data_IF_422630900344
#
_entry.id   IF_422630900344
#
_cell.length_a   1.000
_cell.length_b   1.000
_cell.length_c   1.000
_cell.angle_alpha   90.00
_cell.angle_beta   90.00
_cell.angle_gamma   90.00
#
_symmetry.space_group_name_H-M   'P 1'
#
loop_
_entity.id
_entity.type
_entity.pdbx_description
1 polymer ?
#
# COMPACT_ATOMS: atom_id res chain seq x y z
N UNK A 1 14.55 3.27 1.21
CA UNK A 1 12.87 3.69 1.15
C UNK A 1 12.45 5.19 0.65
N UNK A 2 14.01 5.73 0.89
CA UNK A 2 13.92 7.55 0.40
C UNK A 2 14.28 7.16 -1.08
N UNK A 3 15.08 6.36 -1.50
CA UNK A 3 15.07 6.08 -2.93
C UNK A 3 14.38 5.85 -3.44
N UNK A 4 13.25 4.82 -3.05
CA UNK A 4 12.18 4.89 -3.81
C UNK A 4 11.56 5.76 -3.98
N UNK A 5 10.97 6.84 -3.34
CA UNK A 5 10.36 8.15 -2.76
C UNK A 5 10.58 8.97 -4.21
N UNK A 6 12.41 9.30 -3.91
CA UNK A 6 12.54 10.19 -4.60
C UNK A 6 12.83 9.84 -6.28
N UNK A 7 12.99 8.49 -6.59
CA UNK A 7 13.06 7.80 -8.02
C UNK A 7 11.85 8.38 -8.61
N UNK A 8 10.43 7.92 -7.68
CA UNK A 8 8.92 8.17 -8.43
C UNK A 8 8.51 9.01 -7.85
N UNK A 9 8.97 10.38 -7.10
CA UNK A 9 8.66 11.55 -7.00
C UNK A 9 9.27 12.26 -8.11
N UNK A 10 9.61 11.90 -9.15
CA UNK A 10 9.63 12.52 -10.60
C UNK A 10 8.64 12.30 -11.39
N UNK A 11 8.02 11.96 -11.20
CA UNK A 11 5.97 10.87 -11.74
C UNK A 11 4.90 12.72 -10.89
N UNK A 12 5.33 13.63 -10.49
CA UNK A 12 4.60 14.31 -10.08
C UNK A 12 3.44 13.74 -8.78
N UNK A 13 2.76 14.74 -8.84
CA UNK A 13 1.98 14.86 -7.23
C UNK A 13 1.13 13.43 -7.38
N UNK A 14 0.69 12.86 -8.01
CA UNK A 14 0.19 11.43 -8.11
C UNK A 14 1.23 10.47 -8.35
N UNK A 15 2.86 10.86 -7.70
CA UNK A 15 3.67 9.59 -7.45
C UNK A 15 2.81 9.34 -6.36
N UNK A 16 1.87 7.89 -6.23
CA UNK A 16 1.21 7.95 -4.80
C UNK A 16 1.50 6.46 -4.61
N UNK A 17 0.61 6.26 -3.65
CA UNK A 17 0.94 5.00 -3.20
C UNK A 17 0.93 3.84 -3.72
N UNK A 18 0.00 3.69 -4.81
CA UNK A 18 0.58 2.13 -5.90
C UNK A 18 2.05 2.56 -6.39
N UNK A 19 2.53 3.19 -6.75
CA UNK A 19 3.99 3.79 -7.38
C UNK A 19 4.99 3.21 -6.39
N UNK A 20 4.80 3.61 -5.00
CA UNK A 20 5.46 3.13 -3.53
C UNK A 20 5.54 1.98 -3.85
N UNK A 21 4.61 0.70 -4.01
CA UNK A 21 4.42 -1.02 -3.91
C UNK A 21 5.00 -1.04 -4.89
N UNK A 22 4.49 -0.46 -6.04
CA UNK A 22 4.93 -1.38 -7.36
C UNK A 22 6.88 -0.94 -7.25
N UNK A 23 7.44 -0.33 -6.81
CA UNK A 23 9.24 -0.03 -7.34
C UNK A 23 9.45 -1.05 -6.15
N UNK A 24 9.01 -0.88 -4.43
CA UNK A 24 9.34 -1.58 -3.61
C UNK A 24 9.36 -3.19 -4.28
N UNK A 25 8.11 -3.72 -4.98
CA UNK A 25 8.21 -5.33 -5.10
C UNK A 25 9.23 -5.37 -6.83
N UNK A 26 9.20 -4.50 -7.50
CA UNK A 26 10.08 -4.52 -8.42
C UNK A 26 11.26 -4.16 -7.89
N UNK A 27 12.36 -4.08 -7.09
CA UNK A 27 13.57 -4.76 -6.83
C UNK A 27 14.24 -5.48 -6.72
N UNK A 28 12.68 -6.36 -6.26
CA UNK A 28 13.15 -8.07 -6.18
C UNK A 28 12.48 -8.79 -7.17
N UNK A 29 12.39 -7.58 -8.37
CA UNK A 29 12.04 -8.82 -9.36
C UNK A 29 10.52 -9.55 -9.84
N UNK A 30 9.68 -8.37 -8.90
CA UNK A 30 8.27 -8.81 -8.68
C UNK A 30 7.79 -7.55 -9.40
N UNK A 31 6.57 -7.68 -10.51
CA UNK A 31 5.72 -6.97 -11.07
C UNK A 31 4.61 -6.70 -10.19
N UNK A 32 3.98 -5.90 -9.94
CA UNK A 32 2.30 -5.14 -9.86
C UNK A 32 1.78 -4.62 -10.89
N UNK A 33 0.23 -4.96 -10.71
CA UNK A 33 -0.53 -4.30 -11.90
C UNK A 33 -0.22 -2.52 -11.02
N UNK A 34 -0.61 -1.57 -11.84
CA UNK A 34 -0.51 -0.30 -11.45
C UNK A 34 -1.05 0.23 -10.65
N UNK A 35 -2.34 0.34 -10.60
CA UNK A 35 -3.56 0.88 -10.16
C UNK A 35 -3.64 0.19 -8.66
N UNK A 36 -3.77 0.81 -7.23
CA UNK A 36 -4.26 -0.08 -5.96
C UNK A 36 -5.29 -0.64 -6.46
N UNK A 37 -6.34 -0.54 -6.78
CA UNK A 37 -7.42 -1.63 -7.09
C UNK A 37 -7.12 -2.75 -7.83
N UNK A 38 -6.34 -2.62 -8.66
CA UNK A 38 -5.51 -3.59 -9.45
C UNK A 38 -5.10 -4.85 -8.70
N UNK A 39 -3.77 -4.03 -7.72
CA UNK A 39 -3.09 -4.84 -7.45
C UNK A 39 -3.99 -5.43 -6.09
N UNK A 40 -4.98 -4.74 -5.37
CA UNK A 40 -5.79 -5.58 -4.60
C UNK A 40 -6.66 -6.85 -5.10
N UNK A 41 -7.02 -6.77 -6.50
CA UNK A 41 -7.61 -7.67 -6.84
C UNK A 41 -6.36 -8.90 -7.38
N UNK A 42 -5.09 -8.18 -7.84
CA UNK A 42 -4.17 -9.46 -8.14
C UNK A 42 -3.63 -10.17 -6.79
N UNK A 43 -3.27 -9.51 -5.77
CA UNK A 43 -3.12 -10.14 -4.59
C UNK A 43 -3.54 -11.33 -4.05
N UNK A 44 -3.75 -12.51 -2.80
CA UNK A 44 -4.16 -13.15 -2.20
C UNK A 44 -4.90 -12.38 -0.94
N UNK A 45 -5.87 -12.78 -1.26
CA UNK A 45 -6.77 -11.79 -0.15
C UNK A 45 -6.71 -12.70 1.16
N UNK A 46 -6.41 -11.73 2.56
CA UNK A 46 -6.50 -12.49 3.54
C UNK A 46 -7.44 -11.77 4.53
N UNK A 47 -8.50 -12.94 4.87
CA UNK A 47 -9.23 -13.18 5.74
C UNK A 47 -9.22 -13.06 7.58
N UNK A 48 -10.18 -12.25 7.21
CA UNK A 48 -10.00 -11.58 9.26
C UNK A 48 -8.90 -11.22 10.20
N UNK A 49 -8.30 -10.58 8.72
CA UNK A 49 -6.85 -9.50 9.65
C UNK A 49 -7.45 -8.65 10.54
N UNK A 50 -8.72 -8.08 10.25
CA UNK A 50 -8.95 -7.05 11.10
C UNK A 50 -8.92 -7.53 12.79
N UNK A 51 -9.48 -8.64 13.06
CA UNK A 51 -10.05 -9.57 14.24
C UNK A 51 -7.80 -9.63 14.90
N UNK A 52 -7.23 -9.68 13.89
CA UNK A 52 -5.69 -10.13 14.61
C UNK A 52 -5.09 -9.77 13.80
N UNK A 53 -3.95 -8.59 13.96
CA UNK A 53 -3.04 -8.18 12.89
C UNK A 53 -2.20 -9.22 12.92
N UNK A 54 -2.09 -9.90 13.65
CA UNK A 54 -1.03 -11.28 13.78
C UNK A 54 -0.90 -12.12 12.77
N UNK A 55 -1.70 -11.98 11.58
CA UNK A 55 -1.91 -12.65 10.36
C UNK A 55 -1.32 -11.92 9.21
N UNK A 56 -1.06 -10.30 9.72
CA UNK A 56 -0.39 -10.28 8.25
C UNK A 56 1.80 -10.12 8.85
N UNK A 57 2.28 -10.27 7.81
CA UNK A 57 3.58 -10.54 7.57
C UNK A 57 4.34 -9.24 6.79
N UNK A 58 5.30 -8.39 6.80
CA UNK A 58 5.85 -7.85 6.68
C UNK A 58 6.13 -7.99 4.97
N UNK A 59 5.59 -6.59 4.17
CA UNK A 59 5.66 -6.53 2.92
C UNK A 59 4.24 -6.82 2.56
N UNK A 60 3.20 -6.95 3.60
CA UNK A 60 1.47 -7.51 3.25
C UNK A 60 1.24 -6.11 2.67
N UNK A 61 0.50 -6.21 1.23
CA UNK A 61 -0.17 -4.34 0.82
C UNK A 61 -1.38 -4.67 2.02
N UNK A 62 -1.79 -3.41 2.18
CA UNK A 62 -3.16 -3.08 3.34
C UNK A 62 -3.78 -1.98 1.79
N UNK A 63 -5.22 -2.35 1.64
CA UNK A 63 -6.00 -1.42 1.24
C UNK A 63 -6.75 -0.36 1.63
N UNK A 64 -7.03 0.91 1.15
CA UNK A 64 -7.65 1.61 2.06
C UNK A 64 -9.08 2.43 0.87
N UNK A 65 -10.14 2.62 1.23
CA UNK A 65 -10.80 3.68 0.53
C UNK A 65 -12.37 3.51 0.90
N UNK A 66 -12.87 3.83 0.03
CA UNK A 66 -14.48 4.17 0.04
C UNK A 66 -15.17 3.06 0.21
N UNK A 67 -15.98 2.22 1.47
CA UNK A 67 -16.52 1.22 1.08
C UNK A 67 -15.97 0.07 0.52
N UNK A 68 -15.73 -0.20 -0.51
CA UNK A 68 -15.40 -1.03 -1.42
C UNK A 68 -14.16 -1.03 -2.50
N UNK A 69 -14.13 0.95 -2.72
CA UNK A 69 -13.19 1.03 -3.84
C UNK A 69 -12.27 1.69 -3.31
N UNK A 70 -11.31 0.24 -3.62
CA UNK A 70 -9.81 1.06 -3.24
C UNK A 70 -8.91 1.75 -4.05
N UNK A 71 -8.66 3.37 -3.24
CA UNK A 71 -7.84 4.50 -3.78
C UNK A 71 -6.43 4.59 -3.32
N UNK A 72 -6.28 3.43 -2.11
CA UNK A 72 -5.12 3.90 -1.24
C UNK A 72 -4.52 2.64 -0.95
N UNK A 73 -3.21 2.75 -0.63
CA UNK A 73 -2.89 1.27 -0.46
C UNK A 73 -1.00 1.82 0.24
N UNK A 74 -1.51 0.16 1.16
CA UNK A 74 0.20 0.63 2.17
C UNK A 74 0.84 -0.81 2.39
N UNK A 75 1.96 -0.21 2.97
CA UNK A 75 3.11 -2.07 2.77
C UNK A 75 2.95 -2.11 4.53
N UNK A 76 2.41 -3.64 4.85
CA UNK A 76 2.74 -3.63 6.35
C UNK A 76 4.14 -3.82 7.07
N UNK A 77 4.68 -3.38 7.66
CA UNK A 77 6.10 -3.50 8.42
C UNK A 77 6.24 -4.37 9.68
N UNK A 78 5.78 -3.82 10.30
CA UNK A 78 5.27 -5.03 11.67
C UNK A 78 4.46 -4.25 12.98
N UNK A 79 4.32 -4.93 13.79
CA UNK A 79 3.94 -3.97 15.20
C UNK A 79 2.26 -2.89 14.81
N UNK A 80 1.32 -3.42 14.01
CA UNK A 80 0.89 -2.56 13.40
C UNK A 80 0.81 -1.03 12.52
N UNK A 81 2.28 -1.59 12.29
CA UNK A 81 3.15 -0.08 11.26
C UNK A 81 3.14 -0.47 9.93
N UNK A 82 2.74 0.78 9.10
CA UNK A 82 2.95 0.31 7.62
C UNK A 82 3.53 1.21 7.22
N UNK A 83 3.72 1.46 5.53
CA UNK A 83 4.74 2.41 5.22
C UNK A 83 3.52 2.80 4.30
N UNK A 84 3.43 3.78 3.68
CA UNK A 84 2.23 4.41 2.44
C UNK A 84 3.00 5.95 2.24
N UNK A 85 2.44 6.20 0.98
CA UNK A 85 2.43 7.23 0.44
C UNK A 85 1.12 8.36 0.36
N UNK A 86 1.20 9.13 1.48
CA UNK A 86 0.27 9.89 0.86
C UNK A 86 0.26 12.04 0.76
N UNK A 87 -0.56 12.40 0.61
CA UNK A 87 -0.88 13.74 0.10
C UNK A 87 -0.32 14.50 1.07
N UNK A 88 -0.66 15.85 0.69
CA UNK A 88 -0.66 16.68 1.64
C UNK A 88 -2.40 17.44 2.70
N UNK A 89 -3.26 16.96 2.25
CA UNK A 89 -4.04 17.65 2.50
C UNK A 89 -4.25 16.78 3.92
N UNK A 90 -4.20 15.87 3.38
CA UNK A 90 -5.08 14.29 4.55
C UNK A 90 -3.74 13.38 5.14
N UNK A 91 -2.79 14.02 4.83
CA UNK A 91 -1.80 12.59 4.81
C UNK A 91 -0.42 13.36 5.47
N UNK A 92 1.02 12.84 5.21
CA UNK A 92 2.15 13.22 5.56
C UNK A 92 2.92 13.85 4.29
N UNK A 93 2.43 13.99 3.52
CA UNK A 93 2.77 14.63 1.94
C UNK A 93 4.51 13.87 2.12
N UNK A 94 4.31 12.42 1.47
CA UNK A 94 5.48 11.79 1.23
C UNK A 94 5.14 10.12 1.88
N UNK A 95 6.25 9.90 1.42
CA UNK A 95 6.36 8.56 2.19
C UNK A 95 6.56 8.46 3.73
N UNK A 96 5.52 7.79 4.75
CA UNK A 96 5.99 7.84 5.99
C UNK A 96 5.25 6.50 6.66
N UNK A 97 6.09 6.41 8.03
CA UNK A 97 4.45 5.17 8.49
C UNK A 97 3.71 5.47 9.05
N UNK A 98 2.78 4.93 9.27
CA UNK A 98 1.54 5.26 10.43
C UNK A 98 1.42 4.21 10.88
N UNK A 99 0.08 4.16 11.90
CA UNK A 99 -0.17 2.84 12.97
C UNK A 99 -1.76 2.52 12.51
N UNK A 100 -1.79 1.40 12.36
CA UNK A 100 -3.17 0.92 12.68
C UNK A 100 -3.62 0.69 14.22
N UNK A 101 -2.77 1.15 15.27
CA UNK A 101 -3.35 1.03 16.37
C UNK A 101 -3.07 2.27 17.37
N UNK A 102 -2.62 3.44 16.43
CA UNK A 102 -2.49 4.73 16.98
C UNK A 102 -4.03 5.70 16.96
N UNK A 103 -4.80 5.96 17.79
CA UNK A 103 -6.05 6.50 18.03
C UNK A 103 -5.94 7.99 18.04
N UNK A 104 -4.81 8.22 18.16
CA UNK A 104 -4.73 10.07 18.70
C UNK A 104 -4.14 11.10 17.72
N UNK A 105 -3.30 10.47 17.01
CA UNK A 105 -3.12 10.71 15.79
C UNK A 105 -4.05 11.11 14.30
N UNK A 106 -4.21 12.25 14.08
CA UNK A 106 -5.68 12.08 13.06
C UNK A 106 -5.12 11.74 12.06
N UNK A 107 -4.05 11.48 11.30
CA UNK A 107 -3.75 10.70 9.96
C UNK A 107 -3.50 9.15 10.06
N UNK A 108 -3.21 8.85 11.23
CA UNK A 108 -3.48 7.63 11.23
C UNK A 108 -4.67 6.97 11.69
N UNK A 109 -5.93 8.16 12.50
CA UNK A 109 -6.96 7.41 12.76
C UNK A 109 -7.88 7.72 11.40
N UNK A 110 -7.70 8.34 10.19
CA UNK A 110 -7.79 8.75 9.17
C UNK A 110 -8.09 7.36 8.13
N UNK A 111 -6.42 7.28 8.11
CA UNK A 111 -6.34 5.99 7.59
C UNK A 111 -6.88 4.72 7.47
N UNK A 112 -6.84 4.53 9.19
CA UNK A 112 -7.00 3.27 9.63
C UNK A 112 -9.22 2.92 9.47
N UNK A 113 -9.84 4.18 9.36
CA UNK A 113 -11.04 4.03 9.15
C UNK A 113 -11.81 3.95 8.02
N UNK A 114 -10.15 4.15 6.97
CA UNK A 114 -10.35 3.49 5.22
C UNK A 114 -10.01 2.20 5.44
N UNK A 115 -9.32 1.70 6.03
CA UNK A 115 -9.05 0.63 5.84
C UNK A 115 -9.91 -0.88 5.69
N UNK A 116 -10.01 -1.46 4.02
CA UNK A 116 -10.98 -1.98 3.36
C UNK A 116 -10.48 -3.75 3.75
N UNK A 117 -9.20 -3.81 3.45
CA UNK A 117 -8.71 -5.26 3.67
C UNK A 117 -7.06 -5.65 3.49
N UNK A 118 -6.67 -6.89 3.31
CA UNK A 118 -5.40 -6.82 3.05
C UNK A 118 -4.59 -8.06 2.23
N UNK A 119 -3.63 -8.27 1.74
CA UNK A 119 -3.48 -9.25 0.87
C UNK A 119 -2.23 -9.49 0.98
N UNK A 120 -1.60 -10.78 0.36
CA UNK A 120 -0.30 -11.40 0.06
C UNK A 120 0.15 -11.15 -1.48
N UNK A 121 1.49 -11.06 -1.90
CA UNK A 121 1.99 -11.10 -2.67
C UNK A 121 1.84 -12.20 -3.28
N UNK A 122 1.74 -13.14 -4.01
CA UNK A 122 2.22 -14.35 -4.07
C UNK A 122 2.86 -14.94 -5.40
N UNK A 123 3.06 -14.21 -6.06
CA UNK A 123 3.43 -14.30 -8.03
C UNK A 123 3.58 -12.53 -8.44
N UNK A 124 3.95 -12.68 -9.76
CA UNK A 124 4.53 -11.46 -10.08
C UNK A 124 3.61 -11.25 -11.61
N UNK A 125 3.02 -10.12 -11.54
CA UNK A 125 2.21 -9.83 -12.73
C UNK A 125 3.11 -9.89 -14.10
N UNK A 126 2.50 -10.30 -14.92
CA UNK A 126 2.96 -10.57 -16.28
C UNK A 126 2.37 -9.66 -17.35
N UNK A 127 2.15 -8.64 -17.52
CA UNK A 127 1.41 -8.15 -18.39
C UNK A 127 2.33 -7.89 -19.53
N UNK A 128 4.02 -7.35 -18.74
CA UNK A 128 4.67 -6.94 -19.65
C UNK A 128 5.09 -7.88 -20.99
N UNK A 129 4.33 -9.21 -20.93
CA UNK A 129 4.61 -10.00 -21.99
C UNK A 129 3.88 -9.44 -23.53
N UNK A 130 2.62 -9.42 -23.38
CA UNK A 130 1.84 -8.38 -24.35
C UNK A 130 2.01 -7.34 -24.86
N UNK A 131 2.88 -6.57 -24.08
CA UNK A 131 2.72 -5.06 -25.07
C UNK A 131 3.80 -4.82 -25.72
N UNK A 132 4.93 -6.04 -25.44
CA UNK A 132 5.91 -5.45 -26.58
C UNK A 132 5.42 -5.96 -28.17
#
# INVERSE_FOLDING_TARGET
LNNVFLWGGTLGPNFDCSGLIQTAFFKHNIYLPRDSYQIKSFCKHLFYFKESYGVLRPGDPLFFGDKEKCDHIGIYKENGLYYHCSGKEFGRNGIKLDSLNESNDKISWHYKSKLISAGRVVRSYRWDRTIR
#
